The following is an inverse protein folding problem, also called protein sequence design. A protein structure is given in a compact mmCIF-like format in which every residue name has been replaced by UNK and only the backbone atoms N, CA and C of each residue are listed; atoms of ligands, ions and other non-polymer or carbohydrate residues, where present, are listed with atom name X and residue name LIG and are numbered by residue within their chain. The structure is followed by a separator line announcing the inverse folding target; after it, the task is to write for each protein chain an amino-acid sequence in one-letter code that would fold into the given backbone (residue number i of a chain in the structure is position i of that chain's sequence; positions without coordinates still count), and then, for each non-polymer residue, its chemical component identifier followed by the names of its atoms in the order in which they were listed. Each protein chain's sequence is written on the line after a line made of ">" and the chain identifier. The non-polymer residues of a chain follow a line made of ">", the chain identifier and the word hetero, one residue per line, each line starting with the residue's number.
data_IF_542017835052
#
_entry.id   IF_542017835052
#
_cell.length_a   1.000
_cell.length_b   1.000
_cell.length_c   1.000
_cell.angle_alpha   90.00
_cell.angle_beta   90.00
_cell.angle_gamma   90.00
#
_symmetry.space_group_name_H-M   'P 1'
#
loop_
_entity.id
_entity.type
_entity.pdbx_description
1 polymer ?
#
# COMPACT_ATOMS: atom_id res chain seq x y z
N UNK A 1 -19.16 -14.31 -15.27
CA UNK A 1 -19.86 -12.82 -14.72
C UNK A 1 -18.61 -12.94 -13.10
N UNK A 2 -18.31 -13.93 -12.78
CA UNK A 2 -17.56 -13.93 -11.44
C UNK A 2 -16.19 -13.49 -11.35
N UNK A 3 -15.14 -13.18 -12.72
CA UNK A 3 -13.96 -12.50 -12.46
C UNK A 3 -13.88 -11.24 -11.90
N UNK A 4 -14.83 -10.70 -12.70
CA UNK A 4 -14.55 -8.88 -12.50
C UNK A 4 -15.20 -8.45 -10.58
N UNK A 5 -16.56 -8.98 -10.37
CA UNK A 5 -16.99 -9.35 -9.14
C UNK A 5 -15.66 -9.20 -7.98
N UNK A 6 -14.70 -10.85 -8.15
CA UNK A 6 -13.68 -10.85 -7.83
C UNK A 6 -12.40 -9.96 -7.41
N UNK A 7 -11.90 -9.15 -8.74
CA UNK A 7 -10.77 -8.40 -9.29
C UNK A 7 -11.24 -7.09 -8.34
N UNK A 8 -12.78 -6.55 -8.50
CA UNK A 8 -12.97 -5.52 -7.59
C UNK A 8 -13.01 -5.42 -6.23
N UNK A 9 -13.40 -6.89 -5.17
CA UNK A 9 -13.27 -7.16 -4.00
C UNK A 9 -11.82 -7.27 -3.56
N UNK A 10 -11.09 -7.98 -4.56
CA UNK A 10 -9.59 -8.21 -3.88
C UNK A 10 -8.37 -6.94 -3.96
N UNK A 11 -9.31 -5.66 -5.41
CA UNK A 11 -8.41 -4.49 -4.69
C UNK A 11 -9.19 -3.80 -3.56
N UNK A 12 -10.30 -3.87 -3.33
CA UNK A 12 -11.11 -3.22 -2.12
C UNK A 12 -10.18 -3.34 -1.15
N UNK A 13 -9.94 -5.04 -0.49
CA UNK A 13 -9.50 -5.28 0.29
C UNK A 13 -7.85 -4.86 0.43
N UNK A 14 -7.05 -4.61 -0.68
CA UNK A 14 -5.71 -4.09 -0.36
C UNK A 14 -5.88 -3.18 -0.15
N UNK A 15 -6.63 -2.32 -0.78
CA UNK A 15 -6.76 -0.58 -0.67
C UNK A 15 -7.25 -0.66 1.06
N UNK A 16 -7.76 -1.28 1.61
CA UNK A 16 -8.61 -1.30 2.89
C UNK A 16 -6.84 -1.92 3.88
N UNK A 17 -6.01 -2.52 3.41
CA UNK A 17 -4.65 -3.12 3.73
C UNK A 17 -4.32 -1.84 4.06
N UNK A 18 -3.75 -1.24 3.16
CA UNK A 18 -2.78 -0.41 2.85
C UNK A 18 -2.95 1.27 3.40
N UNK A 19 -4.63 1.26 3.47
CA UNK A 19 -5.27 2.91 3.92
C UNK A 19 -4.76 2.46 5.29
N UNK A 20 -4.87 1.42 6.05
CA UNK A 20 -5.04 1.56 7.49
C UNK A 20 -3.43 1.23 7.92
N UNK A 21 -2.32 1.11 7.06
CA UNK A 21 -1.36 1.05 7.59
C UNK A 21 -0.18 2.34 8.58
N UNK A 22 -0.54 3.14 8.23
CA UNK A 22 -0.21 4.55 8.54
C UNK A 22 -1.03 4.30 10.67
N UNK A 23 -2.27 4.26 10.36
CA UNK A 23 -2.56 4.33 11.65
C UNK A 23 -2.41 2.85 12.78
N UNK A 24 -1.42 1.64 12.02
CA UNK A 24 -1.15 0.89 12.72
C UNK A 24 0.36 0.87 13.03
N UNK A 25 1.29 1.67 11.96
CA UNK A 25 2.48 2.03 12.50
C UNK A 25 2.56 2.00 13.64
N UNK A 26 3.56 1.26 14.02
CA UNK A 26 4.14 1.65 15.98
C UNK A 26 5.85 2.71 16.43
N UNK A 27 5.50 3.01 14.88
CA UNK A 27 7.53 3.71 15.17
C UNK A 27 8.25 2.82 14.69
N UNK A 28 9.61 3.18 14.61
CA UNK A 28 10.91 2.78 14.52
C UNK A 28 11.96 3.25 15.30
N UNK A 29 12.90 2.75 15.28
CA UNK A 29 14.36 3.19 16.11
C UNK A 29 14.83 4.56 15.24
N UNK A 30 15.04 5.39 16.18
CA UNK A 30 16.30 6.81 15.75
C UNK A 30 16.76 6.35 14.57
N UNK A 31 17.12 7.09 13.43
CA UNK A 31 17.26 7.31 12.37
C UNK A 31 16.83 6.14 11.45
N UNK A 32 16.27 5.47 11.85
CA UNK A 32 15.48 4.10 11.11
C UNK A 32 14.70 5.49 9.33
N UNK A 33 14.96 4.86 8.50
CA UNK A 33 14.33 4.94 7.16
C UNK A 33 14.10 4.20 6.33
N UNK A 34 12.87 4.44 5.65
CA UNK A 34 12.67 3.06 4.32
C UNK A 34 11.79 3.27 3.62
N UNK A 35 11.91 3.12 2.11
CA UNK A 35 10.90 3.76 1.37
C UNK A 35 10.95 1.92 0.46
N UNK A 36 9.61 2.03 0.67
CA UNK A 36 8.89 0.46 -0.08
C UNK A 36 8.06 0.82 -1.20
N UNK A 37 8.08 0.01 -2.20
CA UNK A 37 7.46 0.16 -3.76
C UNK A 37 7.10 -1.19 -3.78
N UNK A 38 5.80 -1.06 -3.85
CA UNK A 38 4.69 -2.65 -4.11
C UNK A 38 4.06 -2.16 -5.17
N UNK A 39 4.27 -3.26 -6.12
CA UNK A 39 3.44 -3.31 -7.34
C UNK A 39 2.67 -4.35 -7.38
N UNK A 40 1.39 -4.34 -7.91
CA UNK A 40 0.21 -5.31 -7.99
C UNK A 40 0.13 -5.38 -9.49
N UNK A 41 0.65 -6.36 -10.39
CA UNK A 41 0.63 -6.88 -11.27
C UNK A 41 -0.66 -6.70 -12.10
N UNK A 42 -1.02 -7.86 -11.19
CA UNK A 42 -2.60 -8.12 -11.74
C UNK A 42 -3.81 -7.37 -11.09
N UNK A 43 -3.71 -6.25 -10.32
CA UNK A 43 -4.57 -4.79 -10.28
C UNK A 43 -4.12 -4.21 -10.81
N UNK A 44 -3.13 -3.88 -11.75
CA UNK A 44 -2.31 -2.63 -12.22
C UNK A 44 -2.26 -1.68 -11.72
N UNK A 45 -1.66 -1.69 -9.95
CA UNK A 45 -1.64 -0.31 -8.85
C UNK A 45 -0.46 -0.64 -8.33
N UNK A 46 0.15 0.33 -7.61
CA UNK A 46 1.21 0.63 -6.93
C UNK A 46 1.21 1.35 -6.07
N UNK A 47 1.63 0.76 -4.95
CA UNK A 47 1.62 1.61 -3.64
C UNK A 47 3.04 1.82 -3.12
N UNK A 48 3.61 3.50 -2.89
CA UNK A 48 4.39 3.89 -2.54
C UNK A 48 4.18 3.92 -0.74
N UNK A 49 5.33 3.37 0.38
CA UNK A 49 5.44 3.73 1.30
C UNK A 49 6.61 3.93 2.27
N UNK A 50 5.97 5.06 2.66
CA UNK A 50 7.19 5.64 2.90
C UNK A 50 7.23 5.88 5.12
N UNK A 51 8.65 5.08 5.17
CA UNK A 51 8.75 5.46 6.94
C UNK A 51 9.44 5.66 7.61
N UNK A 52 9.41 6.89 8.76
CA UNK A 52 10.56 7.35 9.21
C UNK A 52 10.13 6.64 10.63
N UNK A 53 11.39 6.96 11.98
CA UNK A 53 10.88 6.60 13.23
C UNK A 53 9.11 7.09 13.77
N UNK A 54 8.68 8.21 13.32
CA UNK A 54 7.48 8.67 13.62
C UNK A 54 6.32 8.53 12.90
N UNK A 55 6.69 8.79 11.37
CA UNK A 55 6.15 8.64 10.35
C UNK A 55 5.67 7.24 9.57
N UNK A 56 4.82 6.95 8.95
CA UNK A 56 4.08 6.15 8.08
C UNK A 56 3.03 6.77 6.80
N UNK A 57 3.67 7.10 5.43
CA UNK A 57 3.00 7.72 4.47
C UNK A 57 2.80 6.97 3.39
N UNK A 58 1.46 6.26 3.00
CA UNK A 58 1.38 5.60 1.88
C UNK A 58 0.56 6.52 0.51
N UNK A 59 1.38 6.16 -0.39
CA UNK A 59 0.52 6.56 -1.53
C UNK A 59 0.29 5.33 -2.61
N UNK A 60 -1.17 5.57 -2.92
CA UNK A 60 -1.55 4.71 -4.14
C UNK A 60 -1.45 5.36 -5.51
N UNK A 61 -0.73 5.04 -6.48
CA UNK A 61 -0.67 5.38 -8.19
C UNK A 61 -1.27 4.23 -8.80
N UNK A 62 -1.72 4.47 -9.58
CA UNK A 62 -1.86 3.83 -10.94
C UNK A 62 -0.48 2.94 -11.10
N UNK A 63 0.21 1.51 -11.51
CA UNK A 63 0.99 1.06 -12.24
C UNK A 63 0.84 2.10 -13.99
N UNK A 64 2.02 2.58 -13.79
CA UNK A 64 2.10 3.21 -15.38
C UNK A 64 2.91 1.74 -16.18
N UNK A 65 2.72 1.20 -17.10
CA UNK A 65 3.08 0.55 -18.28
C UNK A 65 4.43 0.88 -18.93
#
# INVERSE_FOLDING_TARGET
>A
MDRIAAEERKLRDVEGAFATLAARYRGAGEGFGASYRIELEDLGMRWGVELGPDSCEVLATPAED
#
